data_IF_394640126406
#
_entry.id   IF_394640126406
#
_cell.length_a   1.000
_cell.length_b   1.000
_cell.length_c   1.000
_cell.angle_alpha   90.00
_cell.angle_beta   90.00
_cell.angle_gamma   90.00
#
_symmetry.space_group_name_H-M   'P 1'
#
loop_
_entity.id
_entity.type
_entity.pdbx_description
1 polymer ?
#
# COMPACT_ATOMS: atom_id res chain seq x y z
N UNK A 1 -25.56 31.77 -18.24
CA UNK A 1 -25.67 30.43 -17.23
C UNK A 1 -25.49 29.48 -17.85
N UNK A 2 -23.94 28.50 -17.96
CA UNK A 2 -24.15 27.03 -18.07
C UNK A 2 -22.69 26.66 -18.05
N UNK A 3 -21.94 27.23 -16.80
CA UNK A 3 -20.47 26.60 -16.90
C UNK A 3 -20.15 26.30 -15.54
N UNK A 4 -20.97 25.78 -14.43
CA UNK A 4 -20.83 25.70 -13.01
C UNK A 4 -21.03 24.20 -12.88
N UNK A 5 -21.29 23.33 -13.53
CA UNK A 5 -21.47 21.90 -13.26
C UNK A 5 -19.92 21.05 -13.48
N UNK A 6 -19.36 21.35 -15.15
CA UNK A 6 -18.65 21.08 -15.39
C UNK A 6 -16.96 20.94 -15.29
N UNK A 7 -16.77 22.14 -14.46
CA UNK A 7 -15.67 22.04 -13.19
C UNK A 7 -15.68 21.28 -11.87
N UNK A 8 -16.83 21.38 -11.47
CA UNK A 8 -17.12 20.38 -10.70
C UNK A 8 -17.28 19.25 -10.96
N UNK A 9 -17.23 18.73 -11.77
CA UNK A 9 -17.10 16.72 -12.01
C UNK A 9 -15.62 16.79 -11.83
N UNK A 10 -14.99 17.61 -13.13
CA UNK A 10 -12.88 17.82 -13.16
C UNK A 10 -12.05 17.81 -11.85
N UNK A 11 -12.95 18.71 -11.19
CA UNK A 11 -12.49 19.15 -9.56
C UNK A 11 -12.54 18.10 -8.53
N UNK A 12 -13.63 17.27 -8.65
CA UNK A 12 -14.21 15.87 -7.96
C UNK A 12 -13.26 15.13 -8.44
N UNK A 13 -12.93 14.58 -9.57
CA UNK A 13 -12.13 13.81 -10.24
C UNK A 13 -10.60 13.86 -10.42
N UNK A 14 -10.05 14.93 -10.16
CA UNK A 14 -8.64 15.31 -9.85
C UNK A 14 -8.36 14.65 -8.49
N UNK A 15 -9.29 15.53 -7.58
CA UNK A 15 -9.33 14.83 -5.94
C UNK A 15 -9.62 13.86 -5.30
N UNK A 16 -10.39 12.83 -6.36
CA UNK A 16 -10.64 11.38 -5.51
C UNK A 16 -9.38 10.25 -6.22
N UNK A 17 -8.86 11.01 -8.05
CA UNK A 17 -7.32 9.95 -8.00
C UNK A 17 -6.65 10.36 -7.27
N UNK A 18 -6.39 11.79 -6.96
CA UNK A 18 -4.87 12.29 -5.33
C UNK A 18 -5.36 11.56 -4.13
N UNK A 19 -6.65 11.10 -3.50
CA UNK A 19 -6.82 10.36 -2.66
C UNK A 19 -6.45 8.99 -3.09
N UNK A 20 -6.92 8.08 -4.18
CA UNK A 20 -6.54 7.28 -4.40
C UNK A 20 -5.24 7.10 -4.82
N UNK A 21 -4.28 7.53 -5.03
CA UNK A 21 -2.87 7.15 -5.35
C UNK A 21 -2.33 7.41 -3.34
N UNK A 22 -2.68 8.55 -2.93
CA UNK A 22 -2.72 8.81 -1.64
C UNK A 22 -2.77 7.23 -0.64
N UNK A 23 -3.89 6.53 -1.04
CA UNK A 23 -4.66 5.55 -0.05
C UNK A 23 -3.35 4.22 -0.40
N UNK A 24 -3.10 4.35 -1.94
CA UNK A 24 -1.87 3.11 -2.33
C UNK A 24 -0.94 3.32 -1.46
N UNK A 25 -0.22 5.05 -1.82
CA UNK A 25 1.07 4.78 -1.04
C UNK A 25 1.26 4.59 0.38
N UNK A 26 -0.13 4.69 1.07
CA UNK A 26 -0.08 4.86 2.63
C UNK A 26 -0.31 3.42 2.63
N UNK A 27 -0.81 2.36 2.09
CA UNK A 27 -1.27 1.11 2.17
C UNK A 27 0.47 0.21 2.09
N UNK A 28 0.65 0.53 0.96
CA UNK A 28 2.19 0.35 0.88
C UNK A 28 3.26 0.53 1.64
N UNK A 29 3.30 1.07 2.29
CA UNK A 29 3.92 1.79 3.17
C UNK A 29 3.97 0.80 4.55
N UNK A 30 2.35 0.67 4.83
CA UNK A 30 1.88 0.00 6.20
C UNK A 30 2.69 -1.49 5.57
N UNK A 31 2.46 -1.79 4.83
CA UNK A 31 2.62 -2.96 4.27
C UNK A 31 4.02 -3.54 3.91
N UNK A 32 4.92 -2.92 4.03
CA UNK A 32 6.32 -2.83 4.43
C UNK A 32 6.96 -2.79 5.44
N UNK A 33 6.53 -2.11 6.08
CA UNK A 33 6.49 -1.65 7.42
C UNK A 33 6.66 -3.13 8.36
N UNK A 34 5.31 -3.82 7.96
CA UNK A 34 5.02 -4.98 8.71
C UNK A 34 5.78 -6.46 8.29
N UNK A 35 6.06 -6.29 6.77
CA UNK A 35 6.93 -6.89 6.08
C UNK A 35 8.59 -6.82 6.87
N UNK A 36 8.70 -5.95 7.00
CA UNK A 36 10.24 -5.74 7.39
C UNK A 36 10.69 -6.26 8.57
N UNK A 37 9.22 -5.91 9.73
CA UNK A 37 8.72 -6.93 11.01
C UNK A 37 8.83 -8.28 11.16
N UNK A 38 8.95 -8.69 9.85
CA UNK A 38 8.56 -10.25 10.27
C UNK A 38 9.77 -10.56 9.81
N UNK A 39 11.03 -9.85 9.03
CA UNK A 39 12.26 -9.64 8.71
C UNK A 39 12.74 -9.39 9.72
N UNK A 40 12.63 -9.06 11.05
CA UNK A 40 13.68 -8.84 11.93
C UNK A 40 14.11 -7.50 12.28
N UNK A 41 13.66 -6.68 11.17
CA UNK A 41 14.32 -5.45 11.02
C UNK A 41 14.06 -4.61 11.91
N UNK A 42 14.59 -3.20 12.71
CA UNK A 42 14.46 -2.37 13.38
C UNK A 42 14.74 -1.08 13.32
N UNK A 43 14.25 -0.07 13.80
CA UNK A 43 14.59 1.03 14.08
C UNK A 43 13.80 1.72 11.92
N UNK A 44 15.01 2.22 11.70
CA UNK A 44 15.95 3.33 10.42
C UNK A 44 15.22 1.79 9.37
N UNK A 45 15.75 0.67 9.68
CA UNK A 45 14.93 -0.22 8.53
C UNK A 45 14.17 -0.43 8.10
N UNK A 46 13.48 -0.64 9.00
CA UNK A 46 11.96 -0.80 8.82
C UNK A 46 10.88 0.95 7.95
N UNK A 47 11.59 1.55 8.16
CA UNK A 47 11.44 2.92 7.67
C UNK A 47 11.65 3.01 6.25
N UNK A 48 13.17 2.14 5.78
CA UNK A 48 13.74 2.32 4.86
C UNK A 48 13.21 1.29 4.06
N UNK A 49 12.76 0.39 4.35
CA UNK A 49 12.25 -1.16 3.38
C UNK A 49 10.38 -0.44 3.02
N UNK A 50 9.57 -0.29 4.03
CA UNK A 50 8.63 0.51 4.12
C UNK A 50 8.64 2.18 2.46
N UNK A 51 8.93 2.72 2.83
CA UNK A 51 9.53 3.91 1.39
C UNK A 51 9.88 2.74 0.09
N UNK A 52 11.25 1.84 0.20
CA UNK A 52 11.39 1.09 -0.87
C UNK A 52 10.30 0.90 -1.62
N UNK A 53 9.36 -0.20 -0.97
CA UNK A 53 8.13 -1.19 -0.95
C UNK A 53 7.24 0.16 -1.77
N UNK A 54 6.90 1.57 -1.33
CA UNK A 54 5.85 2.10 -1.82
C UNK A 54 6.37 2.45 -2.89
N UNK A 55 7.61 3.02 -3.56
CA UNK A 55 8.34 3.24 -4.59
C UNK A 55 8.25 2.13 -5.64
N UNK A 56 8.57 1.27 -5.65
CA UNK A 56 8.06 0.17 -6.11
C UNK A 56 7.08 -0.50 -6.28
N UNK A 57 5.69 0.33 -5.79
CA UNK A 57 4.35 -0.05 -6.17
C UNK A 57 3.93 1.29 -7.04
N UNK A 58 4.58 2.27 -7.81
CA UNK A 58 4.51 2.70 -9.02
C UNK A 58 3.91 2.59 -9.76
N UNK A 59 3.79 1.51 -10.01
CA UNK A 59 2.98 0.86 -11.68
C UNK A 59 1.50 -0.25 -11.30
N UNK A 60 1.35 -0.23 -9.38
CA UNK A 60 -0.44 -0.05 -8.64
C UNK A 60 -0.41 -1.81 -9.18
N UNK A 61 0.65 -2.91 -9.60
CA UNK A 61 0.40 -4.24 -9.43
C UNK A 61 0.18 -5.15 -8.11
N UNK A 62 -0.19 -4.89 -7.24
CA UNK A 62 -0.53 -5.58 -5.97
C UNK A 62 -0.08 -6.89 -6.16
N UNK A 63 0.11 -8.03 -7.08
CA UNK A 63 0.88 -9.04 -7.20
C UNK A 63 2.05 -8.99 -7.45
N UNK A 64 2.86 -8.17 -8.15
CA UNK A 64 4.43 -7.88 -8.01
C UNK A 64 4.84 -7.60 -6.72
N UNK A 65 3.75 -6.60 -6.16
CA UNK A 65 4.13 -6.13 -4.71
C UNK A 65 4.22 -7.04 -3.91
N UNK A 66 3.00 -8.04 -3.76
CA UNK A 66 2.69 -9.24 -3.08
C UNK A 66 4.14 -10.69 -3.62
N UNK A 67 4.39 -10.44 -4.46
CA UNK A 67 5.59 -11.51 -5.43
C UNK A 67 7.02 -10.76 -4.03
N UNK A 68 7.38 -9.80 -4.76
CA UNK A 68 8.45 -9.46 -4.04
C UNK A 68 9.06 -8.92 -2.68
N UNK A 69 7.32 -9.03 -1.81
CA UNK A 69 7.42 -9.46 -0.33
C UNK A 69 7.61 -10.62 0.21
N UNK A 70 7.11 -11.27 -1.19
CA UNK A 70 6.78 -12.87 -0.29
C UNK A 70 8.46 -13.54 -0.51
N UNK A 71 9.14 -12.79 -2.10
CA UNK A 71 10.45 -13.36 -1.81
C UNK A 71 11.77 -12.97 -0.98
N UNK A 72 11.54 -11.17 -0.21
CA UNK A 72 11.95 -10.91 0.36
C UNK A 72 11.90 -11.39 1.58
N UNK A 73 10.78 -12.12 1.85
CA UNK A 73 10.39 -12.93 3.22
C UNK A 73 11.10 -14.12 2.91
N UNK A 74 11.06 -15.07 2.46
CA UNK A 74 11.77 -16.38 2.08
C UNK A 74 13.49 -16.44 2.14
N UNK A 75 13.99 -15.11 1.75
CA UNK A 75 15.57 -14.69 2.04
C UNK A 75 15.72 -14.59 3.70
N UNK A 76 15.32 -14.10 4.02
CA UNK A 76 15.04 -13.82 5.57
C UNK A 76 14.57 -14.65 6.60
N UNK A 77 14.23 -16.03 5.86
CA UNK A 77 13.99 -17.29 6.49
C UNK A 77 12.13 -17.49 6.34
N UNK A 78 11.45 -16.46 6.63
CA UNK A 78 10.03 -16.15 6.99
C UNK A 78 9.19 -17.62 5.83
N UNK A 79 9.25 -18.31 6.31
CA UNK A 79 8.48 -19.09 5.28
C UNK A 79 7.07 -19.79 5.59
N UNK A 80 6.68 -20.40 4.93
CA UNK A 80 5.68 -21.81 5.35
C UNK A 80 4.08 -20.25 5.37
N UNK A 81 2.86 -20.17 6.52
CA UNK A 81 1.96 -19.61 6.48
C UNK A 81 2.16 -18.13 6.78
N UNK A 82 3.23 -17.92 7.47
CA UNK A 82 4.10 -16.48 7.77
C UNK A 82 3.93 -15.60 6.12
N UNK A 83 4.66 -16.37 5.55
CA UNK A 83 4.61 -15.53 3.96
C UNK A 83 3.53 -16.23 2.67
N UNK A 84 2.80 -16.92 3.20
CA UNK A 84 1.94 -17.51 2.39
C UNK A 84 1.00 -16.49 1.45
N UNK A 85 0.95 -16.56 -0.12
CA UNK A 85 0.48 -15.68 -1.04
C UNK A 85 -1.49 -14.70 -0.40
N UNK A 86 -2.10 -16.09 0.31
CA UNK A 86 -3.28 -15.12 0.81
C UNK A 86 -3.02 -14.86 2.30
N UNK A 87 -1.82 -14.98 2.99
CA UNK A 87 -2.26 -14.28 4.22
C UNK A 87 -1.27 -12.54 3.83
N UNK A 88 -0.44 -12.91 2.83
CA UNK A 88 -0.12 -11.66 2.22
C UNK A 88 -0.91 -10.32 1.66
N UNK A 89 -2.03 -11.01 1.02
CA UNK A 89 -3.80 -10.22 0.24
C UNK A 89 -4.56 -9.96 1.43
N UNK A 90 -4.54 -10.64 1.96
CA UNK A 90 -5.48 -10.34 3.50
C UNK A 90 -4.65 -9.59 4.13
N UNK A 91 -3.44 -9.20 3.98
CA UNK A 91 -2.97 -7.79 4.88
C UNK A 91 -2.89 -6.74 4.14
N UNK A 92 -2.70 -6.88 2.69
CA UNK A 92 -2.58 -5.49 2.01
C UNK A 92 -3.71 -4.79 1.93
N UNK A 93 -4.79 -5.97 1.85
CA UNK A 93 -6.70 -5.27 1.94
C UNK A 93 -6.87 -4.79 3.28
N UNK A 94 -6.63 -5.52 4.54
CA UNK A 94 -6.68 -4.60 5.78
C UNK A 94 -6.05 -3.28 5.66
N UNK A 95 -4.65 -3.69 5.09
CA UNK A 95 -3.99 -1.80 5.39
C UNK A 95 -4.31 -0.93 4.06
N UNK A 96 -4.97 -1.43 2.91
CA UNK A 96 -5.95 -0.33 1.99
C UNK A 96 -6.97 0.00 2.89
N UNK A 97 -8.14 -0.53 3.73
CA UNK A 97 -8.95 -0.06 4.23
C UNK A 97 -9.08 0.39 5.45
N UNK A 98 -7.47 0.88 6.00
CA UNK A 98 -7.02 1.32 7.05
C UNK A 98 -6.62 2.59 6.43
N UNK A 99 -5.90 2.42 5.25
CA UNK A 99 -5.46 3.92 4.34
C UNK A 99 -6.46 4.45 4.28
N UNK A 100 -7.30 3.94 3.60
CA UNK A 100 -8.98 4.94 3.51
C UNK A 100 -9.42 5.47 4.64
N UNK A 101 -9.48 4.97 5.93
CA UNK A 101 -9.65 5.09 6.84
C UNK A 101 -9.07 6.37 7.09
N UNK A 102 -8.17 6.75 7.35
CA UNK A 102 -6.90 7.68 7.79
C UNK A 102 -7.28 8.86 6.83
N UNK A 103 -7.30 8.91 5.71
CA UNK A 103 -7.19 10.01 4.36
C UNK A 103 -8.98 10.23 4.36
N UNK A 104 -9.63 9.74 5.34
CA UNK A 104 -10.61 10.51 5.27
C UNK A 104 -12.02 9.79 4.09
N UNK A 105 -11.46 9.13 3.35
CA UNK A 105 -12.19 8.24 2.26
C UNK A 105 -13.52 7.01 2.72
N UNK A 106 -14.42 7.49 3.11
CA UNK A 106 -15.42 7.47 3.96
C UNK A 106 -16.39 6.86 2.20
N UNK A 107 -17.22 5.81 2.62
CA UNK A 107 -17.48 4.96 1.10
C UNK A 107 -18.48 6.24 -0.01
#
# INVERSE_FOLDING_TARGET
MFETRERAEEAKYVHQRDVAFHVRALRDRMFGRWAARLMGMRNEAVEHYARYLAVSDIDGDDGQLIMVVRENLADFGVVGHRASEGRLRRKLERFHDIARTHLGATP
#
